data_IF_422544674970
#
_entry.id   IF_422544674970
#
_cell.length_a   1.000
_cell.length_b   1.000
_cell.length_c   1.000
_cell.angle_alpha   90.00
_cell.angle_beta   90.00
_cell.angle_gamma   90.00
#
_symmetry.space_group_name_H-M   'P 1'
#
loop_
_entity.id
_entity.type
_entity.pdbx_description
1 polymer ?
#
# COMPACT_ATOMS: atom_id res chain seq x y z
N UNK A 1 12.17 7.36 14.86
CA UNK A 1 10.56 6.41 15.29
C UNK A 1 9.79 7.65 14.62
N UNK A 2 9.16 8.96 14.91
CA UNK A 2 8.10 9.51 14.96
C UNK A 2 8.35 10.02 13.12
N UNK A 3 9.48 10.77 12.96
CA UNK A 3 9.64 11.41 11.29
C UNK A 3 9.40 10.20 10.55
N UNK A 4 10.17 8.92 10.48
CA UNK A 4 9.70 8.07 9.85
C UNK A 4 8.04 7.24 9.28
N UNK A 5 7.84 7.45 10.85
CA UNK A 5 6.36 7.14 10.78
C UNK A 5 5.15 7.91 9.65
N UNK A 6 6.09 9.38 10.11
CA UNK A 6 5.10 10.39 9.47
C UNK A 6 5.67 10.21 7.89
N UNK A 7 6.60 10.19 7.26
CA UNK A 7 7.36 9.80 5.48
C UNK A 7 6.03 8.99 5.34
N UNK A 8 6.07 7.66 6.14
CA UNK A 8 4.79 6.66 5.47
C UNK A 8 3.44 7.30 5.23
N UNK A 9 3.05 7.81 6.86
CA UNK A 9 2.19 8.69 6.58
C UNK A 9 1.40 9.49 5.51
N UNK A 10 2.52 10.08 4.73
CA UNK A 10 2.67 11.34 3.88
C UNK A 10 2.68 10.61 2.85
N UNK A 11 3.16 9.56 2.56
CA UNK A 11 3.65 8.25 1.29
C UNK A 11 2.21 7.85 0.96
N UNK A 12 1.78 7.37 2.14
CA UNK A 12 0.43 6.61 1.44
C UNK A 12 -0.71 7.73 1.58
N UNK A 13 -0.99 8.89 2.14
CA UNK A 13 -1.82 9.75 1.51
C UNK A 13 -1.19 10.39 0.15
N UNK A 14 -0.46 10.33 -0.53
CA UNK A 14 0.32 10.89 -2.00
C UNK A 14 -0.40 9.17 -2.76
N UNK A 15 -0.24 8.38 -2.46
CA UNK A 15 -0.88 7.36 -3.23
C UNK A 15 -2.12 7.51 -2.93
N UNK A 16 -2.73 7.63 -2.16
CA UNK A 16 -4.93 7.95 -2.15
C UNK A 16 -4.96 9.18 -3.06
N UNK A 17 -3.95 10.25 -3.26
CA UNK A 17 -4.52 11.21 -3.95
C UNK A 17 -4.09 10.69 -5.20
N UNK A 18 -2.96 9.91 -6.06
CA UNK A 18 -2.72 9.28 -7.02
C UNK A 18 -4.08 8.78 -7.74
N UNK A 19 -4.70 7.53 -6.62
CA UNK A 19 -5.94 7.17 -7.36
C UNK A 19 -6.76 7.54 -7.10
N UNK A 20 -7.03 9.09 -7.20
CA UNK A 20 -8.04 9.76 -7.45
C UNK A 20 -7.94 10.49 -9.10
N UNK A 21 -6.70 10.33 -9.51
CA UNK A 21 -6.48 10.34 -10.96
C UNK A 21 -6.82 9.29 -11.99
N UNK A 22 -7.45 8.13 -11.27
CA UNK A 22 -8.09 7.02 -11.85
C UNK A 22 -7.02 6.18 -12.90
N UNK A 23 -7.20 5.83 -14.20
CA UNK A 23 -6.21 4.83 -15.09
C UNK A 23 -5.01 5.30 -14.78
N UNK A 24 -4.31 6.76 -14.98
CA UNK A 24 -3.29 7.34 -14.96
C UNK A 24 -2.63 7.14 -13.97
N UNK A 25 -3.19 7.66 -12.62
CA UNK A 25 -2.89 7.32 -11.08
C UNK A 25 -2.39 6.19 -10.82
N UNK A 26 -3.06 4.90 -10.87
CA UNK A 26 -2.75 3.76 -10.70
C UNK A 26 -1.53 2.95 -10.73
N UNK A 27 -0.57 3.83 -11.83
CA UNK A 27 0.97 3.11 -11.84
C UNK A 27 1.45 3.63 -10.26
N UNK A 28 1.21 5.56 -10.23
CA UNK A 28 1.70 5.85 -9.10
C UNK A 28 1.53 5.67 -8.29
N UNK A 29 -0.05 5.35 -7.99
CA UNK A 29 -0.52 4.92 -6.36
C UNK A 29 0.19 3.58 -5.94
N UNK A 30 0.18 2.25 -6.84
CA UNK A 30 1.11 0.94 -7.02
C UNK A 30 2.37 1.42 -6.29
N UNK A 31 3.05 1.81 -6.95
CA UNK A 31 4.64 2.16 -7.08
C UNK A 31 4.77 3.21 -5.22
N UNK A 32 4.34 4.28 -4.87
CA UNK A 32 3.93 4.86 -3.66
C UNK A 32 3.65 3.78 -2.90
N UNK A 33 2.61 2.87 -2.95
CA UNK A 33 1.66 2.14 -2.26
C UNK A 33 2.62 0.84 -1.66
N UNK A 34 3.76 0.13 -2.69
CA UNK A 34 4.82 -0.98 -2.37
C UNK A 34 6.18 0.16 -1.41
N UNK A 35 6.44 1.23 -1.61
CA UNK A 35 7.38 1.98 -0.82
C UNK A 35 6.76 2.36 0.41
N UNK A 36 5.88 2.78 0.60
CA UNK A 36 4.52 2.95 2.30
C UNK A 36 4.98 1.39 2.74
N UNK A 37 4.50 0.29 2.19
CA UNK A 37 4.68 -1.06 2.50
C UNK A 37 5.91 -1.39 3.22
N UNK A 38 6.82 -1.49 2.37
CA UNK A 38 8.46 -1.65 2.43
C UNK A 38 8.91 -0.66 4.05
N UNK A 39 8.59 0.56 3.88
CA UNK A 39 8.87 0.92 4.92
C UNK A 39 8.43 1.41 6.13
N UNK A 40 6.94 0.71 6.07
CA UNK A 40 6.15 0.31 7.30
C UNK A 40 6.65 -1.61 7.81
N UNK A 41 6.84 -2.22 7.16
CA UNK A 41 7.74 -3.29 7.41
C UNK A 41 9.25 -3.25 7.61
N UNK A 42 10.05 -2.75 7.28
CA UNK A 42 11.23 -2.54 8.26
C UNK A 42 10.88 -1.71 9.40
N UNK A 43 9.84 -1.42 9.68
CA UNK A 43 10.06 -0.37 10.52
C UNK A 43 9.20 -1.22 11.75
N UNK A 44 8.06 -1.73 11.12
CA UNK A 44 7.27 -3.00 12.16
C UNK A 44 7.04 -4.48 11.58
N UNK A 45 8.46 -4.99 11.79
CA UNK A 45 8.74 -6.31 11.27
C UNK A 45 8.23 -7.67 12.16
N UNK A 46 7.24 -7.29 13.29
CA UNK A 46 6.31 -7.84 13.74
C UNK A 46 4.99 -8.00 13.78
N UNK A 47 4.74 -7.47 12.70
CA UNK A 47 2.90 -6.88 12.60
C UNK A 47 2.76 -8.35 11.30
N UNK A 48 1.89 -8.35 11.63
CA UNK A 48 1.07 -9.77 10.97
C UNK A 48 0.78 -9.46 9.37
N UNK A 49 -0.33 -8.40 9.56
CA UNK A 49 -0.74 -8.05 8.41
C UNK A 49 0.01 -7.14 7.24
N UNK A 50 1.17 -7.06 7.03
CA UNK A 50 2.18 -6.63 6.13
C UNK A 50 2.53 -7.29 5.74
N UNK A 51 2.47 -8.85 5.96
CA UNK A 51 2.95 -10.39 5.47
C UNK A 51 1.33 -10.36 4.97
N UNK A 52 0.42 -10.11 4.97
CA UNK A 52 -1.15 -10.41 4.45
C UNK A 52 -0.40 -9.52 3.04
N UNK A 53 -0.63 -8.10 3.05
CA UNK A 53 -0.67 -7.45 2.38
C UNK A 53 0.34 -8.08 1.44
N UNK A 54 1.54 -7.82 2.25
CA UNK A 54 2.72 -8.30 0.42
C UNK A 54 2.17 -9.68 -0.10
N UNK A 55 1.84 -10.53 0.48
CA UNK A 55 1.27 -11.83 0.10
C UNK A 55 0.20 -11.89 -1.33
N UNK A 56 -0.82 -10.66 -1.21
CA UNK A 56 -1.81 -10.21 -1.67
C UNK A 56 -1.04 -9.39 -3.25
N UNK A 57 -0.03 -8.37 -2.54
CA UNK A 57 0.94 -7.87 -3.51
C UNK A 57 1.79 -9.10 -4.62
N UNK A 58 1.93 -10.15 -4.16
CA UNK A 58 2.51 -11.29 -4.74
C UNK A 58 2.10 -11.69 -5.72
N UNK A 59 0.91 -12.11 -5.39
CA UNK A 59 -0.11 -13.22 -6.18
C UNK A 59 -1.05 -12.10 -7.23
N UNK A 60 -0.88 -10.70 -7.13
CA UNK A 60 -1.93 -9.46 -8.16
C UNK A 60 -1.04 -9.81 -9.40
N UNK A 61 0.57 -9.56 -8.46
CA UNK A 61 1.72 -9.46 -9.93
C UNK A 61 1.90 -11.06 -10.49
N UNK A 62 1.66 -11.93 -9.98
CA UNK A 62 1.62 -13.51 -10.71
C UNK A 62 0.74 -14.16 -11.39
N UNK A 63 -0.72 -13.33 -11.40
CA UNK A 63 -1.93 -13.11 -11.84
C UNK A 63 -2.11 -12.40 -13.16
N UNK A 64 -1.46 -10.95 -12.88
CA UNK A 64 -1.54 -9.98 -13.80
C UNK A 64 -0.60 -10.34 -14.94
N UNK A 65 -1.97 -10.08 -16.02
CA UNK A 65 -1.52 -10.20 -17.78
C UNK A 65 -0.94 -8.92 -18.36
N UNK A 66 -1.00 -7.66 -17.54
CA UNK A 66 -0.28 -6.70 -18.13
C UNK A 66 -1.63 -5.58 -18.73
N UNK A 67 -2.82 -7.05 -18.91
CA UNK A 67 -4.43 -5.82 -19.24
C UNK A 67 -4.78 -5.09 -18.20
N UNK A 68 -5.26 -3.84 -18.76
CA UNK A 68 -6.48 -3.27 -17.34
C UNK A 68 -7.68 -4.04 -17.40
N UNK A 69 -7.75 -4.62 -16.42
CA UNK A 69 -8.82 -5.69 -16.02
C UNK A 69 -9.92 -5.27 -14.80
N UNK A 70 -10.50 -5.90 -14.54
CA UNK A 70 -11.32 -6.15 -13.09
C UNK A 70 -10.42 -6.30 -11.45
N UNK A 71 -8.99 -7.11 -12.24
CA UNK A 71 -7.94 -7.50 -11.24
C UNK A 71 -7.39 -5.97 -10.79
N UNK A 72 -7.70 -4.99 -11.18
CA UNK A 72 -7.29 -3.44 -10.69
C UNK A 72 -7.60 -3.11 -9.33
N UNK A 73 -9.40 -3.89 -8.83
CA UNK A 73 -9.81 -3.31 -7.91
C UNK A 73 -9.16 -4.31 -6.46
N UNK A 74 -8.21 -5.18 -7.31
CA UNK A 74 -7.10 -5.49 -5.82
C UNK A 74 -6.33 -4.44 -5.14
N UNK A 75 -5.27 -3.91 -6.11
CA UNK A 75 -4.51 -2.76 -6.10
C UNK A 75 -5.14 -2.41 -5.13
N UNK A 76 -6.69 -1.31 -5.92
CA UNK A 76 -7.56 -0.44 -5.10
C UNK A 76 -7.65 -0.61 -3.87
N UNK A 77 -7.99 -2.22 -3.71
CA UNK A 77 -8.92 -2.29 -2.17
C UNK A 77 -7.66 -2.55 -1.05
N UNK A 78 -6.01 -2.79 -2.18
CA UNK A 78 -4.83 -2.70 -1.23
C UNK A 78 -3.98 -1.40 -0.52
N UNK A 79 -4.50 -0.19 -1.07
CA UNK A 79 -4.31 1.07 -1.04
C UNK A 79 -4.83 1.52 0.10
N UNK A 80 -6.48 0.68 0.84
CA UNK A 80 -7.52 0.99 1.71
C UNK A 80 -6.91 -0.40 2.85
N UNK A 81 -6.22 -0.97 2.52
CA UNK A 81 -6.07 -2.20 3.32
C UNK A 81 -4.51 -1.66 4.15
N UNK A 82 -3.30 -1.15 3.37
CA UNK A 82 -2.51 -0.67 3.88
C UNK A 82 -2.68 1.06 4.72
N UNK A 83 -3.55 1.67 3.88
CA UNK A 83 -3.81 2.93 4.94
C UNK A 83 -4.82 2.32 6.39
N UNK A 84 -5.42 1.73 6.47
CA UNK A 84 -6.06 0.42 8.11
C UNK A 84 -4.79 0.22 8.39
N UNK A 85 -3.71 -0.61 8.28
CA UNK A 85 -2.70 -0.88 9.09
C UNK A 85 -1.88 0.13 9.32
N UNK A 86 -1.52 0.88 8.53
CA UNK A 86 -0.29 2.22 9.22
C UNK A 86 -1.90 2.86 10.35
N UNK A 87 -2.63 3.12 10.64
CA UNK A 87 -3.75 3.60 11.29
C UNK A 87 -3.95 2.73 12.38
N UNK A 88 -3.65 1.70 12.28
CA UNK A 88 -3.85 0.76 13.78
C UNK A 88 -2.68 0.67 13.95
N UNK A 89 -1.99 0.90 13.56
CA UNK A 89 -0.11 0.88 13.97
C UNK A 89 -0.12 1.75 14.68
N UNK A 90 -0.32 3.03 14.33
CA UNK A 90 -0.59 4.75 14.88
C UNK A 90 -0.95 4.71 16.22
N UNK A 91 -2.71 3.90 16.02
CA UNK A 91 -3.17 4.22 17.79
C UNK A 91 -1.92 3.17 18.60
N UNK A 92 -1.77 2.27 18.40
CA UNK A 92 -0.59 1.31 19.46
C UNK A 92 0.73 1.75 19.63
N UNK A 93 0.91 2.58 18.92
CA UNK A 93 2.07 3.96 19.46
C UNK A 93 2.00 5.11 20.18
#
# INVERSE_FOLDING_TARGET
>A
MKTTFKIIEIINVCALIFLLGGAYGIAFTGALQVLAAVLFLILFPKNKFIYIYFSLVITFFLIWNGKFTWLFLLPISLIFFLTFIIYNQKKKL
#
